data_IF_819775550320
#
_entry.id   IF_819775550320
#
_cell.length_a   1.000
_cell.length_b   1.000
_cell.length_c   1.000
_cell.angle_alpha   90.00
_cell.angle_beta   90.00
_cell.angle_gamma   90.00
#
_symmetry.space_group_name_H-M   'P 1'
#
loop_
_entity.id
_entity.type
_entity.pdbx_description
1 polymer ?
2 branched ?
3 non-polymer ?
4 non-polymer ?
5 non-polymer ?
6 non-polymer ?
7 water ?
#
# COMPACT_ATOMS: atom_id res chain seq x y z
N UNK A 1 11.81 14.56 -18.35
CA UNK A 1 12.71 14.39 -19.52
C UNK A 1 12.31 13.14 -20.28
N UNK A 2 12.91 12.01 -19.92
CA UNK A 2 12.61 10.76 -20.61
C UNK A 2 11.98 9.81 -19.62
N UNK A 3 11.37 8.74 -20.14
CA UNK A 3 10.73 7.75 -19.29
C UNK A 3 11.76 7.06 -18.40
N UNK A 4 11.44 6.87 -17.14
CA UNK A 4 12.34 6.19 -16.24
C UNK A 4 12.38 4.69 -16.54
N UNK A 5 13.55 4.08 -16.39
CA UNK A 5 13.73 2.66 -16.60
C UNK A 5 14.28 2.08 -15.30
N UNK A 6 13.80 0.91 -14.92
CA UNK A 6 14.23 0.22 -13.71
C UNK A 6 15.55 -0.49 -14.00
N UNK A 7 16.65 0.26 -14.00
CA UNK A 7 17.94 -0.33 -14.33
C UNK A 7 18.79 -0.78 -13.15
N UNK A 8 18.37 -0.45 -11.94
CA UNK A 8 19.16 -0.82 -10.77
C UNK A 8 18.57 -1.94 -9.96
N UNK A 9 19.39 -2.51 -9.09
CA UNK A 9 18.95 -3.55 -8.18
C UNK A 9 18.75 -2.88 -6.82
N UNK A 10 18.23 -3.60 -5.83
CA UNK A 10 18.00 -3.04 -4.48
C UNK A 10 19.28 -2.89 -3.66
N UNK A 11 19.37 -1.86 -2.84
CA UNK A 11 20.54 -1.70 -1.97
C UNK A 11 20.44 -2.79 -0.87
N UNK A 12 21.54 -3.11 -0.22
CA UNK A 12 21.48 -4.11 0.86
C UNK A 12 20.78 -3.45 2.05
N UNK A 13 19.77 -4.12 2.58
CA UNK A 13 19.00 -3.60 3.71
C UNK A 13 19.50 -4.25 4.99
N UNK A 14 20.25 -3.46 5.79
CA UNK A 14 20.76 -3.97 7.06
C UNK A 14 19.94 -3.47 8.23
N UNK A 15 19.15 -2.42 7.97
CA UNK A 15 18.23 -1.82 8.94
C UNK A 15 17.37 -0.75 8.24
N UNK A 16 16.54 -0.07 9.01
CA UNK A 16 15.64 0.95 8.47
C UNK A 16 15.81 2.21 9.27
N UNK A 17 15.83 3.33 8.56
CA UNK A 17 15.94 4.64 9.22
C UNK A 17 14.64 5.43 8.97
N UNK A 18 14.34 6.36 9.87
CA UNK A 18 13.14 7.20 9.75
C UNK A 18 13.24 8.13 8.53
N UNK A 19 12.19 8.16 7.72
CA UNK A 19 12.13 8.98 6.50
C UNK A 19 11.15 10.15 6.66
N UNK A 20 9.89 9.83 6.96
CA UNK A 20 8.90 10.88 7.14
C UNK A 20 7.83 10.49 8.15
N UNK A 21 7.27 11.49 8.82
CA UNK A 21 6.23 11.29 9.82
C UNK A 21 5.48 12.59 9.85
N UNK A 22 4.16 12.53 9.74
CA UNK A 22 3.37 13.77 9.74
C UNK A 22 2.66 14.16 11.03
N UNK A 23 2.48 13.23 11.98
CA UNK A 23 1.81 13.53 13.25
C UNK A 23 0.46 14.22 12.98
N UNK A 24 -0.26 13.76 11.94
CA UNK A 24 -1.53 14.38 11.57
C UNK A 24 -2.61 14.52 12.63
N UNK A 25 -2.84 13.46 13.41
CA UNK A 25 -3.88 13.48 14.43
C UNK A 25 -3.51 14.39 15.61
N UNK A 26 -2.24 14.39 16.02
CA UNK A 26 -1.81 15.28 17.11
C UNK A 26 -2.09 16.72 16.70
N UNK A 27 -1.61 17.08 15.51
CA UNK A 27 -1.77 18.44 15.00
C UNK A 27 -3.22 18.79 14.67
N UNK A 28 -3.94 17.80 14.13
CA UNK A 28 -5.33 18.00 13.75
C UNK A 28 -6.27 18.23 14.89
N UNK A 29 -5.81 18.05 16.13
CA UNK A 29 -6.66 18.28 17.29
C UNK A 29 -6.98 19.78 17.37
N UNK A 30 -6.11 20.62 16.81
CA UNK A 30 -6.26 22.07 16.86
C UNK A 30 -5.78 22.75 15.55
N UNK A 31 -6.06 22.11 14.41
CA UNK A 31 -5.69 22.64 13.10
C UNK A 31 -6.65 22.06 12.07
N UNK A 32 -6.73 22.69 10.91
CA UNK A 32 -7.64 22.24 9.86
C UNK A 32 -7.08 21.09 9.03
N UNK A 33 -6.99 19.94 9.68
CA UNK A 33 -6.47 18.71 9.08
C UNK A 33 -7.62 17.85 8.58
N UNK A 34 -7.48 17.37 7.35
CA UNK A 34 -8.50 16.54 6.72
C UNK A 34 -8.51 15.13 7.27
N UNK A 35 -9.70 14.54 7.37
CA UNK A 35 -9.81 13.15 7.83
C UNK A 35 -9.42 12.31 6.61
N UNK A 36 -8.57 11.29 6.83
CA UNK A 36 -8.14 10.43 5.75
C UNK A 36 -8.06 8.97 6.20
N UNK A 37 -7.61 8.13 5.28
CA UNK A 37 -7.30 6.70 5.45
C UNK A 37 -6.71 6.23 4.11
N UNK A 38 -6.15 5.03 4.07
CA UNK A 38 -5.53 4.49 2.86
C UNK A 38 -4.43 5.41 2.28
N UNK A 39 -3.46 5.81 3.11
CA UNK A 39 -2.38 6.70 2.64
C UNK A 39 -1.27 5.93 1.96
N UNK A 40 -0.37 6.65 1.32
CA UNK A 40 0.79 6.05 0.69
C UNK A 40 1.77 7.15 0.34
N UNK A 41 2.94 6.78 -0.15
CA UNK A 41 3.95 7.76 -0.52
C UNK A 41 4.33 7.53 -1.97
N UNK A 42 4.56 8.59 -2.74
CA UNK A 42 4.97 8.41 -4.12
C UNK A 42 5.87 9.54 -4.52
N UNK A 43 6.91 9.22 -5.29
CA UNK A 43 7.89 10.22 -5.74
C UNK A 43 7.82 10.64 -7.20
N UNK A 44 8.17 11.90 -7.42
CA UNK A 44 8.26 12.49 -8.73
C UNK A 44 9.79 12.63 -8.86
N UNK A 45 10.29 13.01 -10.04
CA UNK A 45 11.75 13.12 -10.17
C UNK A 45 12.38 14.19 -9.28
N UNK A 46 11.57 15.13 -8.80
CA UNK A 46 12.12 16.21 -7.98
C UNK A 46 11.55 16.34 -6.58
N UNK A 47 10.59 15.50 -6.22
CA UNK A 47 9.97 15.62 -4.91
C UNK A 47 9.18 14.36 -4.57
N UNK A 48 9.15 13.99 -3.30
CA UNK A 48 8.36 12.84 -2.85
C UNK A 48 7.23 13.45 -2.03
N UNK A 49 6.00 12.96 -2.24
CA UNK A 49 4.83 13.48 -1.52
C UNK A 49 4.01 12.39 -0.82
N UNK A 50 3.25 12.82 0.17
CA UNK A 50 2.35 11.94 0.90
C UNK A 50 1.01 11.97 0.12
N UNK A 51 0.31 10.84 0.09
CA UNK A 51 -0.96 10.70 -0.60
C UNK A 51 -1.93 10.01 0.34
N UNK A 52 -3.22 10.22 0.11
CA UNK A 52 -4.28 9.57 0.88
C UNK A 52 -5.67 9.83 0.30
N UNK A 53 -6.63 9.08 0.79
CA UNK A 53 -8.03 9.23 0.40
C UNK A 53 -8.72 10.07 1.48
N UNK A 54 -9.05 11.31 1.14
CA UNK A 54 -9.73 12.22 2.04
C UNK A 54 -11.17 11.76 2.24
N UNK A 55 -11.75 12.18 3.36
CA UNK A 55 -13.15 11.91 3.66
C UNK A 55 -13.97 13.20 3.45
N UNK A 56 -13.32 14.27 2.99
CA UNK A 56 -14.04 15.50 2.74
C UNK A 56 -14.57 16.25 3.97
N UNK A 57 -13.77 16.27 5.02
CA UNK A 57 -14.11 16.95 6.26
C UNK A 57 -12.85 16.99 7.10
N UNK A 58 -12.80 17.88 8.09
CA UNK A 58 -11.66 17.96 8.99
C UNK A 58 -11.99 17.05 10.17
N UNK A 59 -10.98 16.71 10.98
CA UNK A 59 -11.16 15.84 12.13
C UNK A 59 -12.06 16.48 13.19
N UNK A 60 -11.86 17.76 13.44
CA UNK A 60 -12.64 18.47 14.44
C UNK A 60 -14.02 18.88 13.90
N UNK A 61 -14.20 18.80 12.59
CA UNK A 61 -15.49 19.16 12.03
C UNK A 61 -16.56 18.14 12.34
N UNK A 62 -17.81 18.58 12.41
CA UNK A 62 -18.94 17.70 12.71
C UNK A 62 -19.18 16.60 11.68
N UNK A 63 -18.73 16.82 10.44
CA UNK A 63 -18.91 15.82 9.40
C UNK A 63 -17.93 14.68 9.56
N UNK A 64 -17.05 14.72 10.57
CA UNK A 64 -16.10 13.62 10.78
C UNK A 64 -16.87 12.42 11.33
N UNK A 65 -18.08 12.68 11.81
CA UNK A 65 -18.92 11.64 12.35
C UNK A 65 -19.32 10.68 11.25
N UNK A 66 -18.90 9.42 11.36
CA UNK A 66 -19.26 8.43 10.34
C UNK A 66 -18.17 8.12 9.33
N UNK A 67 -16.99 8.69 9.52
CA UNK A 67 -15.87 8.48 8.60
C UNK A 67 -15.26 7.09 8.64
N UNK A 68 -15.89 6.17 9.39
CA UNK A 68 -15.40 4.78 9.42
C UNK A 68 -15.78 4.13 8.08
N UNK A 69 -16.83 4.64 7.44
CA UNK A 69 -17.29 4.13 6.15
C UNK A 69 -16.28 4.30 5.03
N UNK A 70 -16.16 3.27 4.21
CA UNK A 70 -15.20 3.24 3.11
C UNK A 70 -15.44 4.05 1.84
N UNK A 71 -16.68 4.05 1.36
CA UNK A 71 -17.03 4.67 0.10
C UNK A 71 -18.14 5.69 0.16
N UNK A 72 -17.91 6.86 -0.39
CA UNK A 72 -18.93 7.90 -0.41
C UNK A 72 -18.52 8.86 -1.49
N UNK A 73 -19.41 9.80 -1.81
CA UNK A 73 -19.16 10.81 -2.83
C UNK A 73 -18.24 11.93 -2.36
N UNK A 74 -17.86 11.90 -1.08
CA UNK A 74 -17.03 12.94 -0.48
C UNK A 74 -15.55 12.65 -0.33
N UNK A 75 -15.11 11.53 -0.89
CA UNK A 75 -13.71 11.14 -0.81
C UNK A 75 -12.97 11.58 -2.07
N UNK A 76 -11.66 11.77 -1.94
CA UNK A 76 -10.85 12.20 -3.06
C UNK A 76 -9.39 11.83 -2.79
N UNK A 77 -8.64 11.52 -3.83
CA UNK A 77 -7.22 11.24 -3.65
C UNK A 77 -6.56 12.63 -3.58
N UNK A 78 -5.85 12.87 -2.47
CA UNK A 78 -5.14 14.14 -2.26
C UNK A 78 -3.65 13.86 -2.03
N UNK A 79 -2.79 14.82 -2.39
CA UNK A 79 -1.37 14.68 -2.10
C UNK A 79 -0.93 15.94 -1.38
N UNK A 80 0.16 15.85 -0.62
CA UNK A 80 0.64 17.00 0.11
C UNK A 80 2.13 16.81 0.41
N UNK A 81 2.82 17.90 0.79
CA UNK A 81 4.26 17.83 1.06
C UNK A 81 4.66 16.79 2.12
N UNK A 82 5.79 16.12 1.88
CA UNK A 82 6.34 15.11 2.77
C UNK A 82 6.45 15.58 4.22
N UNK A 83 5.86 14.81 5.12
CA UNK A 83 5.88 15.05 6.55
C UNK A 83 4.99 16.18 7.08
N UNK A 84 4.34 16.91 6.18
CA UNK A 84 3.37 17.91 6.59
C UNK A 84 2.10 17.11 6.86
N UNK A 85 1.16 17.68 7.64
CA UNK A 85 -0.13 16.98 7.74
C UNK A 85 -1.00 17.31 6.54
N UNK A 86 -1.97 16.45 6.23
CA UNK A 86 -2.91 16.72 5.13
C UNK A 86 -3.92 17.80 5.54
N UNK A 87 -3.57 19.05 5.28
CA UNK A 87 -4.45 20.14 5.67
C UNK A 87 -5.33 20.63 4.52
N UNK A 88 -6.39 21.34 4.87
CA UNK A 88 -7.31 21.86 3.88
C UNK A 88 -6.62 22.82 2.92
N UNK A 89 -5.66 23.57 3.45
CA UNK A 89 -4.97 24.59 2.66
C UNK A 89 -3.71 24.17 1.87
N UNK A 90 -3.07 23.07 2.24
CA UNK A 90 -1.86 22.66 1.53
C UNK A 90 -2.02 21.37 0.72
N UNK A 91 -3.23 20.81 0.70
CA UNK A 91 -3.50 19.57 -0.02
C UNK A 91 -3.93 19.81 -1.45
N UNK A 92 -3.46 18.95 -2.35
CA UNK A 92 -3.78 19.04 -3.77
C UNK A 92 -4.63 17.84 -4.15
N UNK A 93 -5.78 18.07 -4.78
CA UNK A 93 -6.65 16.95 -5.18
C UNK A 93 -6.18 16.36 -6.51
N UNK A 94 -5.92 15.05 -6.54
CA UNK A 94 -5.48 14.38 -7.76
C UNK A 94 -6.68 13.91 -8.62
N UNK A 95 -7.72 13.40 -7.96
CA UNK A 95 -8.94 12.91 -8.59
C UNK A 95 -9.98 12.54 -7.53
N UNK A 96 -11.22 12.32 -7.97
CA UNK A 96 -12.34 11.99 -7.08
C UNK A 96 -12.58 10.48 -7.03
N UNK A 97 -12.56 9.91 -5.83
CA UNK A 97 -12.76 8.48 -5.73
C UNK A 97 -12.49 7.88 -4.37
N UNK A 98 -12.89 6.61 -4.20
CA UNK A 98 -12.72 5.91 -2.94
C UNK A 98 -11.71 4.76 -2.97
N UNK A 99 -10.93 4.70 -4.06
CA UNK A 99 -9.90 3.69 -4.26
C UNK A 99 -8.97 4.30 -5.28
N UNK A 100 -7.67 4.11 -5.14
CA UNK A 100 -6.74 4.73 -6.07
C UNK A 100 -5.34 4.13 -6.14
N UNK A 101 -4.58 4.68 -7.08
CA UNK A 101 -3.18 4.36 -7.29
C UNK A 101 -2.62 5.57 -8.04
N UNK A 102 -1.30 5.68 -8.09
CA UNK A 102 -0.65 6.82 -8.75
C UNK A 102 0.87 6.57 -8.88
N UNK A 103 1.45 7.00 -9.99
CA UNK A 103 2.90 6.85 -10.20
C UNK A 103 3.38 7.78 -11.28
N UNK A 104 4.64 8.16 -11.18
CA UNK A 104 5.28 9.04 -12.14
C UNK A 104 6.07 8.15 -13.12
N UNK A 105 6.02 8.45 -14.40
CA UNK A 105 6.75 7.60 -15.34
C UNK A 105 8.08 8.19 -15.78
N UNK A 106 8.47 9.31 -15.17
CA UNK A 106 9.70 9.97 -15.54
C UNK A 106 9.40 11.27 -16.27
N UNK A 107 8.30 11.29 -17.03
CA UNK A 107 7.88 12.49 -17.77
C UNK A 107 6.77 13.21 -17.00
N UNK A 108 5.72 12.48 -16.64
CA UNK A 108 4.63 13.04 -15.86
C UNK A 108 3.93 11.93 -15.04
N UNK A 109 2.98 12.31 -14.21
CA UNK A 109 2.26 11.40 -13.32
C UNK A 109 0.88 10.96 -13.77
N UNK A 110 0.60 9.68 -13.53
CA UNK A 110 -0.68 9.08 -13.82
C UNK A 110 -1.36 8.83 -12.47
N UNK A 111 -2.62 9.22 -12.36
CA UNK A 111 -3.38 8.96 -11.13
C UNK A 111 -4.70 8.30 -11.55
N UNK A 112 -5.13 7.30 -10.80
CA UNK A 112 -6.36 6.59 -11.11
C UNK A 112 -7.25 6.62 -9.88
N UNK A 113 -8.51 7.03 -10.05
CA UNK A 113 -9.49 7.05 -8.97
C UNK A 113 -10.73 6.32 -9.43
N UNK A 114 -11.26 5.49 -8.54
CA UNK A 114 -12.47 4.72 -8.81
C UNK A 114 -13.59 5.28 -7.94
N UNK A 115 -14.74 5.55 -8.54
CA UNK A 115 -15.89 6.04 -7.78
C UNK A 115 -17.14 5.35 -8.30
N UNK A 116 -18.24 5.49 -7.57
CA UNK A 116 -19.48 4.89 -8.03
C UNK A 116 -20.19 4.13 -6.93
N UNK A 117 -21.40 3.64 -7.22
CA UNK A 117 -22.11 2.64 -6.41
C UNK A 117 -21.37 1.31 -6.50
N UNK A 118 -21.66 0.42 -5.56
CA UNK A 118 -21.02 -0.89 -5.55
C UNK A 118 -21.17 -1.68 -6.84
N UNK A 119 -22.34 -1.56 -7.47
CA UNK A 119 -22.61 -2.31 -8.69
C UNK A 119 -22.46 -1.53 -9.99
N UNK A 120 -21.88 -0.34 -9.95
CA UNK A 120 -21.77 0.47 -11.16
C UNK A 120 -20.60 1.45 -11.05
N UNK A 121 -19.48 0.96 -10.52
CA UNK A 121 -18.30 1.79 -10.34
C UNK A 121 -17.49 1.92 -11.62
N UNK A 122 -16.61 2.91 -11.65
CA UNK A 122 -15.77 3.15 -12.83
C UNK A 122 -14.46 3.83 -12.45
N UNK A 123 -13.40 3.47 -13.19
CA UNK A 123 -12.09 4.07 -12.98
C UNK A 123 -11.80 5.11 -14.06
N UNK A 124 -11.28 6.26 -13.67
CA UNK A 124 -10.87 7.26 -14.64
C UNK A 124 -9.40 7.54 -14.40
N UNK A 125 -8.66 7.32 -15.47
CA UNK A 125 -7.23 7.47 -15.53
C UNK A 125 -6.85 8.87 -15.94
N UNK A 126 -6.11 9.54 -15.07
CA UNK A 126 -5.62 10.89 -15.30
C UNK A 126 -4.14 10.82 -15.64
N UNK A 127 -3.70 11.66 -16.58
CA UNK A 127 -2.29 11.70 -16.95
C UNK A 127 -1.95 13.17 -17.19
N UNK A 128 -0.91 13.68 -16.53
CA UNK A 128 -0.55 15.09 -16.67
C UNK A 128 -1.72 15.97 -16.22
N UNK A 129 -2.38 15.51 -15.16
CA UNK A 129 -3.54 16.17 -14.56
C UNK A 129 -4.76 16.41 -15.43
N UNK A 130 -4.99 15.51 -16.39
CA UNK A 130 -6.13 15.57 -17.29
C UNK A 130 -6.70 14.16 -17.40
N UNK A 131 -8.03 14.02 -17.45
CA UNK A 131 -8.61 12.68 -17.61
C UNK A 131 -8.35 12.21 -19.04
N UNK A 132 -7.96 10.94 -19.19
CA UNK A 132 -7.63 10.39 -20.50
C UNK A 132 -8.39 9.11 -20.86
N UNK A 133 -8.49 8.19 -19.90
CA UNK A 133 -9.15 6.93 -20.14
C UNK A 133 -10.10 6.57 -19.00
N UNK A 134 -11.18 5.87 -19.33
CA UNK A 134 -12.17 5.44 -18.37
C UNK A 134 -12.48 3.95 -18.55
N UNK A 135 -12.69 3.25 -17.44
CA UNK A 135 -12.97 1.83 -17.47
C UNK A 135 -14.16 1.55 -16.57
N UNK A 136 -15.20 0.95 -17.13
CA UNK A 136 -16.38 0.64 -16.34
C UNK A 136 -16.23 -0.72 -15.65
N UNK A 137 -16.93 -0.88 -14.54
CA UNK A 137 -16.93 -2.13 -13.78
C UNK A 137 -17.21 -3.35 -14.67
N UNK A 138 -16.46 -4.43 -14.44
CA UNK A 138 -16.68 -5.65 -15.23
C UNK A 138 -17.39 -6.77 -14.48
N UNK A 139 -17.34 -6.76 -13.16
CA UNK A 139 -18.01 -7.80 -12.39
C UNK A 139 -19.12 -7.23 -11.53
N UNK A 140 -19.32 -5.91 -11.63
CA UNK A 140 -20.34 -5.17 -10.89
C UNK A 140 -20.32 -5.38 -9.37
N UNK A 141 -19.13 -5.45 -8.81
CA UNK A 141 -18.98 -5.65 -7.37
C UNK A 141 -17.70 -5.01 -6.84
N UNK A 142 -17.83 -3.71 -6.55
CA UNK A 142 -16.77 -2.87 -6.01
C UNK A 142 -15.41 -2.93 -6.73
N UNK A 143 -15.37 -2.35 -7.93
CA UNK A 143 -14.12 -2.25 -8.69
C UNK A 143 -13.13 -1.55 -7.75
N UNK A 144 -11.97 -2.15 -7.54
CA UNK A 144 -10.98 -1.59 -6.62
C UNK A 144 -9.55 -1.76 -7.08
N UNK A 145 -8.63 -0.96 -6.54
CA UNK A 145 -7.25 -1.08 -6.96
C UNK A 145 -6.26 -1.13 -5.79
N UNK A 146 -4.99 -0.81 -6.08
CA UNK A 146 -3.88 -0.90 -5.14
C UNK A 146 -3.88 -0.20 -3.81
N UNK A 147 -4.22 1.09 -3.81
CA UNK A 147 -4.20 1.92 -2.61
C UNK A 147 -2.76 2.27 -2.23
N UNK A 148 -1.85 2.15 -3.20
CA UNK A 148 -0.43 2.51 -3.03
C UNK A 148 0.12 2.75 -4.45
N UNK A 149 1.35 3.23 -4.58
CA UNK A 149 1.86 3.54 -5.91
C UNK A 149 2.08 2.41 -6.89
N UNK A 150 1.91 2.76 -8.16
CA UNK A 150 2.18 1.80 -9.22
C UNK A 150 3.66 2.02 -9.59
N UNK A 151 4.16 1.34 -10.61
CA UNK A 151 5.55 1.50 -11.00
C UNK A 151 5.61 1.44 -12.53
N UNK A 152 6.49 2.24 -13.11
CA UNK A 152 6.63 2.27 -14.57
C UNK A 152 8.03 1.92 -15.02
N UNK A 153 8.11 1.48 -16.27
CA UNK A 153 9.37 1.12 -16.88
C UNK A 153 9.24 1.50 -18.35
N UNK A 154 10.05 2.45 -18.79
CA UNK A 154 10.02 2.92 -20.17
C UNK A 154 8.63 3.31 -20.66
N UNK A 155 7.88 4.01 -19.80
CA UNK A 155 6.56 4.47 -20.16
C UNK A 155 5.40 3.56 -19.81
N UNK A 156 5.66 2.26 -19.63
CA UNK A 156 4.61 1.28 -19.30
C UNK A 156 4.42 1.11 -17.80
N UNK A 157 3.21 1.41 -17.32
CA UNK A 157 2.87 1.31 -15.90
C UNK A 157 1.75 0.30 -15.66
N UNK A 158 2.08 -0.93 -15.21
CA UNK A 158 1.05 -1.90 -14.88
C UNK A 158 0.32 -1.53 -13.59
N UNK A 159 -0.98 -1.82 -13.55
CA UNK A 159 -1.82 -1.57 -12.39
C UNK A 159 -2.74 -2.80 -12.23
N UNK A 160 -2.85 -3.28 -11.00
CA UNK A 160 -3.69 -4.43 -10.67
C UNK A 160 -5.03 -3.96 -10.14
N UNK A 161 -6.11 -4.44 -10.76
CA UNK A 161 -7.48 -4.11 -10.38
C UNK A 161 -8.16 -5.41 -9.98
N UNK A 162 -9.17 -5.30 -9.12
CA UNK A 162 -9.95 -6.47 -8.74
C UNK A 162 -11.40 -6.02 -8.75
N UNK A 163 -12.26 -6.84 -9.32
CA UNK A 163 -13.69 -6.54 -9.34
C UNK A 163 -14.40 -7.87 -9.05
N UNK A 164 -15.33 -7.83 -8.10
CA UNK A 164 -16.05 -9.02 -7.70
C UNK A 164 -15.97 -9.21 -6.20
N UNK A 165 -16.39 -10.40 -5.77
CA UNK A 165 -16.42 -10.81 -4.36
C UNK A 165 -15.10 -10.68 -3.62
N UNK A 166 -15.21 -10.27 -2.35
CA UNK A 166 -14.06 -10.11 -1.48
C UNK A 166 -13.97 -11.35 -0.58
N UNK A 167 -14.98 -12.21 -0.62
CA UNK A 167 -14.98 -13.41 0.21
C UNK A 167 -15.14 -14.66 -0.65
N UNK A 168 -14.83 -14.51 -1.93
CA UNK A 168 -14.92 -15.63 -2.84
C UNK A 168 -14.06 -15.32 -4.05
N UNK A 169 -13.98 -16.23 -5.04
CA UNK A 169 -13.24 -15.96 -6.28
C UNK A 169 -13.71 -14.66 -6.96
N UNK A 170 -12.76 -13.84 -7.42
CA UNK A 170 -13.09 -12.57 -8.07
C UNK A 170 -12.37 -12.43 -9.41
N UNK A 171 -12.62 -11.33 -10.12
CA UNK A 171 -11.95 -11.12 -11.39
C UNK A 171 -10.88 -10.04 -11.31
N UNK A 172 -9.63 -10.47 -11.26
CA UNK A 172 -8.50 -9.58 -11.19
C UNK A 172 -7.90 -9.42 -12.59
N UNK A 173 -7.53 -8.20 -12.93
CA UNK A 173 -6.92 -7.89 -14.22
C UNK A 173 -5.67 -7.03 -14.04
N UNK A 174 -4.69 -7.23 -14.91
CA UNK A 174 -3.48 -6.42 -14.87
C UNK A 174 -3.54 -5.55 -16.13
N UNK A 175 -3.64 -4.23 -15.97
CA UNK A 175 -3.70 -3.30 -17.09
C UNK A 175 -2.34 -2.69 -17.27
N UNK A 176 -1.92 -2.59 -18.53
CA UNK A 176 -0.64 -1.99 -18.88
C UNK A 176 -0.96 -0.67 -19.54
N UNK A 177 -0.67 0.43 -18.85
CA UNK A 177 -0.95 1.75 -19.38
C UNK A 177 0.34 2.39 -19.85
N UNK A 178 0.20 3.27 -20.84
CA UNK A 178 1.30 4.07 -21.35
C UNK A 178 0.68 5.42 -21.73
N UNK A 179 1.12 6.47 -21.05
CA UNK A 179 0.59 7.82 -21.24
C UNK A 179 -0.90 7.83 -21.02
N UNK A 180 -1.35 7.07 -20.03
CA UNK A 180 -2.77 7.03 -19.71
C UNK A 180 -3.65 6.16 -20.60
N UNK A 181 -3.10 5.64 -21.69
CA UNK A 181 -3.88 4.79 -22.59
C UNK A 181 -3.61 3.33 -22.26
N UNK A 182 -4.58 2.47 -22.58
CA UNK A 182 -4.47 1.04 -22.34
C UNK A 182 -3.75 0.38 -23.49
N UNK A 183 -2.66 -0.31 -23.21
CA UNK A 183 -1.92 -1.00 -24.24
C UNK A 183 -2.44 -2.40 -24.32
N UNK A 184 -2.80 -2.95 -23.17
CA UNK A 184 -3.25 -4.33 -23.06
C UNK A 184 -3.70 -4.59 -21.63
N UNK A 185 -4.45 -5.66 -21.42
CA UNK A 185 -4.85 -6.10 -20.08
C UNK A 185 -4.93 -7.61 -20.09
N UNK A 186 -4.62 -8.22 -18.95
CA UNK A 186 -4.65 -9.68 -18.82
C UNK A 186 -5.51 -10.02 -17.63
N UNK A 187 -6.20 -11.18 -17.68
CA UNK A 187 -6.69 -11.84 -16.47
C UNK A 187 -5.54 -12.40 -15.61
N UNK A 188 -5.77 -12.44 -14.30
CA UNK A 188 -4.80 -12.96 -13.35
C UNK A 188 -4.40 -14.37 -13.75
N UNK A 189 -3.11 -14.67 -13.63
CA UNK A 189 -2.55 -15.97 -13.98
C UNK A 189 -1.74 -16.44 -12.76
N UNK A 190 -1.38 -17.73 -12.74
CA UNK A 190 -0.58 -18.26 -11.65
C UNK A 190 -1.43 -18.94 -10.60
N UNK A 191 -0.85 -19.18 -9.43
CA UNK A 191 -1.55 -19.88 -8.37
C UNK A 191 -2.25 -19.06 -7.30
N UNK A 192 -2.19 -17.74 -7.36
CA UNK A 192 -2.86 -16.91 -6.34
C UNK A 192 -4.37 -17.08 -6.48
N UNK A 193 -5.08 -17.25 -5.37
CA UNK A 193 -6.54 -17.46 -5.41
C UNK A 193 -7.38 -16.19 -5.29
N UNK A 194 -6.84 -15.17 -4.64
CA UNK A 194 -7.56 -13.91 -4.46
C UNK A 194 -6.52 -12.80 -4.36
N UNK A 195 -6.76 -11.69 -5.05
CA UNK A 195 -5.85 -10.56 -5.05
C UNK A 195 -6.55 -9.25 -4.73
N UNK A 196 -5.96 -8.46 -3.84
CA UNK A 196 -6.47 -7.14 -3.49
C UNK A 196 -5.32 -6.28 -3.01
N UNK A 197 -5.45 -4.96 -3.20
CA UNK A 197 -4.48 -3.99 -2.72
C UNK A 197 -3.00 -4.33 -2.85
N UNK A 198 -2.52 -4.51 -4.06
CA UNK A 198 -1.12 -4.85 -4.27
C UNK A 198 -0.16 -3.71 -3.98
N UNK A 199 0.96 -4.04 -3.30
CA UNK A 199 2.01 -3.10 -2.96
C UNK A 199 3.17 -3.49 -3.85
N UNK A 200 3.56 -2.59 -4.76
CA UNK A 200 4.60 -2.89 -5.72
C UNK A 200 5.88 -2.04 -5.68
N UNK A 201 6.93 -2.60 -6.26
CA UNK A 201 8.22 -1.91 -6.40
C UNK A 201 8.87 -2.58 -7.61
N UNK A 202 9.88 -1.93 -8.17
CA UNK A 202 10.56 -2.48 -9.32
C UNK A 202 12.07 -2.41 -9.20
N UNK A 203 12.73 -3.36 -9.86
CA UNK A 203 14.18 -3.39 -9.89
C UNK A 203 14.58 -4.31 -11.02
N UNK A 204 15.67 -3.95 -11.69
CA UNK A 204 16.18 -4.71 -12.82
C UNK A 204 15.10 -5.17 -13.80
N UNK A 205 14.34 -4.19 -14.29
CA UNK A 205 13.27 -4.37 -15.26
C UNK A 205 12.19 -5.36 -14.91
N UNK A 206 11.92 -5.53 -13.63
CA UNK A 206 10.88 -6.45 -13.19
C UNK A 206 10.13 -5.77 -12.07
N UNK A 207 8.83 -6.00 -12.00
CA UNK A 207 7.99 -5.38 -10.98
C UNK A 207 7.40 -6.47 -10.07
N UNK A 208 7.58 -6.32 -8.78
CA UNK A 208 7.06 -7.29 -7.83
C UNK A 208 6.00 -6.64 -6.97
N UNK A 209 4.86 -7.31 -6.82
CA UNK A 209 3.78 -6.81 -6.00
C UNK A 209 3.42 -7.84 -4.94
N UNK A 210 3.23 -7.39 -3.71
CA UNK A 210 2.84 -8.25 -2.59
C UNK A 210 1.43 -7.77 -2.31
N UNK A 211 0.46 -8.68 -2.43
CA UNK A 211 -0.91 -8.30 -2.30
C UNK A 211 -1.59 -8.90 -1.10
N UNK A 212 -2.91 -8.84 -1.12
CA UNK A 212 -3.75 -9.32 -0.05
C UNK A 212 -4.80 -10.30 -0.56
N UNK A 213 -4.78 -11.51 0.00
CA UNK A 213 -5.75 -12.54 -0.30
C UNK A 213 -6.79 -12.38 0.81
N UNK A 214 -7.89 -11.70 0.51
CA UNK A 214 -8.88 -11.47 1.53
C UNK A 214 -9.73 -12.69 1.84
N UNK A 215 -9.86 -13.57 0.85
CA UNK A 215 -10.69 -14.75 0.98
C UNK A 215 -10.21 -15.83 1.96
N UNK A 216 -9.00 -16.34 1.78
CA UNK A 216 -8.55 -17.40 2.67
C UNK A 216 -7.09 -17.47 3.13
N UNK A 217 -6.19 -16.80 2.42
CA UNK A 217 -4.78 -16.86 2.78
C UNK A 217 -4.28 -15.91 3.85
N UNK A 218 -3.43 -16.44 4.73
CA UNK A 218 -2.78 -15.70 5.81
C UNK A 218 -1.36 -15.41 5.36
N UNK A 219 -0.94 -16.13 4.32
CA UNK A 219 0.36 -15.89 3.71
C UNK A 219 -0.07 -14.93 2.57
N UNK A 220 0.86 -14.14 2.04
CA UNK A 220 0.51 -13.19 1.00
C UNK A 220 0.78 -13.68 -0.40
N UNK A 221 -0.18 -13.45 -1.32
CA UNK A 221 0.11 -13.62 -2.75
C UNK A 221 1.08 -12.61 -3.30
N UNK A 222 1.80 -13.02 -4.33
CA UNK A 222 2.78 -12.18 -4.97
C UNK A 222 2.57 -12.26 -6.47
N UNK A 223 2.66 -11.11 -7.15
CA UNK A 223 2.54 -11.06 -8.59
C UNK A 223 3.84 -10.48 -9.12
N UNK A 224 4.51 -11.19 -10.02
CA UNK A 224 5.72 -10.64 -10.63
C UNK A 224 5.34 -10.25 -12.05
N UNK A 225 5.65 -9.01 -12.42
CA UNK A 225 5.31 -8.51 -13.74
C UNK A 225 6.55 -8.13 -14.56
N UNK A 226 6.48 -8.48 -15.84
CA UNK A 226 7.53 -8.17 -16.80
C UNK A 226 6.90 -7.06 -17.64
N UNK A 227 7.32 -5.81 -17.45
CA UNK A 227 6.70 -4.66 -18.13
C UNK A 227 7.09 -4.56 -19.60
N UNK A 228 8.11 -5.30 -20.01
CA UNK A 228 8.55 -5.27 -21.41
C UNK A 228 7.72 -6.24 -22.25
N UNK A 229 7.62 -7.47 -21.78
CA UNK A 229 6.84 -8.50 -22.44
C UNK A 229 5.37 -8.32 -22.06
N UNK A 230 5.12 -7.55 -21.01
CA UNK A 230 3.77 -7.32 -20.54
C UNK A 230 3.07 -8.64 -20.18
N UNK A 231 3.73 -9.43 -19.33
CA UNK A 231 3.21 -10.71 -18.85
C UNK A 231 3.42 -10.76 -17.34
N UNK A 232 2.89 -11.79 -16.69
CA UNK A 232 3.04 -11.91 -15.25
C UNK A 232 2.74 -13.33 -14.77
N UNK A 233 2.96 -13.55 -13.49
CA UNK A 233 2.65 -14.83 -12.87
C UNK A 233 2.39 -14.49 -11.41
N UNK A 234 1.86 -15.45 -10.66
CA UNK A 234 1.58 -15.22 -9.24
C UNK A 234 1.80 -16.51 -8.45
N UNK A 235 2.01 -16.37 -7.15
CA UNK A 235 2.19 -17.49 -6.22
C UNK A 235 2.03 -16.89 -4.85
N UNK A 236 2.35 -17.65 -3.80
CA UNK A 236 2.30 -17.11 -2.46
C UNK A 236 3.72 -17.13 -1.91
N UNK A 237 3.95 -16.30 -0.89
CA UNK A 237 5.24 -16.28 -0.21
C UNK A 237 5.25 -17.64 0.54
N UNK A 238 6.31 -18.42 0.32
CA UNK A 238 6.48 -19.74 0.93
C UNK A 238 6.70 -19.78 2.43
N UNK A 239 7.40 -18.77 2.95
CA UNK A 239 7.74 -18.71 4.37
C UNK A 239 6.60 -18.98 5.33
N UNK A 240 6.88 -19.70 6.44
CA UNK A 240 5.98 -19.87 7.59
C UNK A 240 5.74 -18.60 8.40
N UNK A 241 6.53 -17.55 8.14
CA UNK A 241 6.33 -16.28 8.85
C UNK A 241 5.15 -15.62 8.14
N UNK A 242 3.96 -15.82 8.68
CA UNK A 242 2.73 -15.27 8.08
C UNK A 242 2.65 -13.76 8.28
N UNK A 243 2.20 -13.04 7.25
CA UNK A 243 2.15 -11.58 7.34
C UNK A 243 0.82 -10.86 7.14
N UNK A 244 -0.28 -11.58 6.95
CA UNK A 244 -1.56 -10.91 6.83
C UNK A 244 -2.05 -10.71 8.27
N UNK A 245 -3.26 -10.17 8.43
CA UNK A 245 -3.85 -9.92 9.74
C UNK A 245 -5.36 -9.77 9.53
N UNK A 246 -6.20 -10.46 10.33
CA UNK A 246 -5.80 -11.46 11.34
C UNK A 246 -5.20 -12.70 10.70
N UNK A 247 -4.54 -13.54 11.51
CA UNK A 247 -3.86 -14.71 10.98
C UNK A 247 -3.67 -15.73 12.11
N UNK A 248 -3.40 -17.01 11.77
CA UNK A 248 -3.09 -17.99 12.82
C UNK A 248 -1.67 -17.73 13.28
N UNK A 249 -1.21 -18.47 14.29
CA UNK A 249 0.17 -18.31 14.74
C UNK A 249 1.08 -18.94 13.71
N UNK A 250 2.36 -18.56 13.68
CA UNK A 250 3.29 -19.11 12.69
C UNK A 250 3.44 -20.62 12.88
N UNK A 251 3.37 -21.40 11.77
CA UNK A 251 3.70 -22.82 11.71
C UNK A 251 5.19 -23.04 11.50
N UNK A 252 5.58 -24.29 11.31
CA UNK A 252 6.98 -24.62 11.08
C UNK A 252 7.29 -24.69 9.59
N UNK A 253 6.26 -24.90 8.79
CA UNK A 253 6.44 -24.97 7.34
C UNK A 253 5.27 -24.22 6.69
N UNK A 254 5.56 -23.44 5.66
CA UNK A 254 4.54 -22.67 4.97
C UNK A 254 4.03 -23.32 3.69
N UNK A 255 3.33 -22.54 2.88
CA UNK A 255 2.76 -23.01 1.61
C UNK A 255 3.10 -22.04 0.49
N UNK A 256 3.65 -22.59 -0.59
CA UNK A 256 4.08 -21.83 -1.76
C UNK A 256 3.05 -21.55 -2.82
N UNK A 257 2.14 -22.49 -3.03
CA UNK A 257 1.14 -22.30 -4.07
C UNK A 257 -0.28 -22.39 -3.60
N UNK A 258 -0.49 -22.35 -2.29
CA UNK A 258 -1.84 -22.40 -1.76
C UNK A 258 -1.91 -21.42 -0.63
N UNK A 259 -3.10 -20.89 -0.37
CA UNK A 259 -3.33 -20.07 0.82
C UNK A 259 -3.18 -20.88 2.11
N UNK A 260 -2.53 -20.28 3.10
CA UNK A 260 -2.38 -20.95 4.37
C UNK A 260 -3.64 -20.65 5.15
N UNK A 261 -4.38 -21.71 5.55
CA UNK A 261 -5.70 -21.57 6.19
C UNK A 261 -5.62 -21.09 7.64
N UNK A 262 -6.76 -20.72 8.20
CA UNK A 262 -6.76 -20.26 9.57
C UNK A 262 -7.74 -19.14 9.75
N UNK A 263 -7.58 -18.05 9.00
CA UNK A 263 -8.50 -16.92 9.07
C UNK A 263 -9.20 -16.75 7.72
N UNK A 264 -10.50 -16.50 7.76
CA UNK A 264 -11.28 -16.35 6.52
C UNK A 264 -11.90 -14.97 6.37
N UNK A 265 -12.06 -14.55 5.12
CA UNK A 265 -12.72 -13.28 4.77
C UNK A 265 -12.27 -12.01 5.49
N UNK A 266 -10.96 -11.77 5.51
CA UNK A 266 -10.45 -10.58 6.14
C UNK A 266 -8.96 -10.47 5.86
N UNK A 267 -8.42 -9.30 6.10
CA UNK A 267 -7.00 -9.09 5.86
C UNK A 267 -6.62 -7.64 6.03
N UNK A 268 -5.42 -7.30 5.55
CA UNK A 268 -4.91 -5.94 5.62
C UNK A 268 -3.89 -5.78 4.50
N UNK A 269 -3.83 -4.60 3.91
CA UNK A 269 -2.86 -4.36 2.86
C UNK A 269 -1.50 -4.39 3.51
N UNK A 270 -0.53 -5.04 2.86
CA UNK A 270 0.82 -5.12 3.37
C UNK A 270 1.83 -5.17 2.25
N UNK A 271 3.10 -5.46 2.54
CA UNK A 271 4.12 -5.48 1.49
C UNK A 271 5.30 -6.31 1.95
N UNK A 272 6.27 -6.45 1.06
CA UNK A 272 7.52 -7.15 1.35
C UNK A 272 8.55 -6.81 0.28
N UNK A 273 9.82 -6.99 0.59
CA UNK A 273 10.89 -6.79 -0.38
C UNK A 273 11.52 -8.18 -0.52
N UNK A 274 11.33 -8.80 -1.68
CA UNK A 274 11.81 -10.18 -1.94
C UNK A 274 13.05 -10.15 -2.80
N UNK A 275 14.21 -10.32 -2.17
CA UNK A 275 15.46 -10.23 -2.88
C UNK A 275 16.50 -11.22 -2.37
N UNK A 276 16.19 -12.51 -2.53
CA UNK A 276 17.11 -13.57 -2.10
C UNK A 276 17.34 -13.49 -0.62
N UNK A 277 18.60 -13.43 -0.20
CA UNK A 277 18.87 -13.33 1.24
C UNK A 277 18.54 -11.91 1.77
N UNK A 278 18.51 -10.93 0.87
CA UNK A 278 18.19 -9.52 1.20
C UNK A 278 16.68 -9.36 1.20
N UNK A 279 15.97 -10.28 1.86
CA UNK A 279 14.51 -10.26 1.89
C UNK A 279 13.94 -9.82 3.24
N UNK A 280 13.07 -8.81 3.23
CA UNK A 280 12.44 -8.31 4.45
C UNK A 280 10.92 -8.29 4.35
N UNK A 281 10.24 -8.79 5.39
CA UNK A 281 8.78 -8.85 5.41
C UNK A 281 8.27 -7.91 6.48
N UNK A 282 7.16 -7.24 6.22
CA UNK A 282 6.57 -6.36 7.20
C UNK A 282 5.29 -7.02 7.69
N UNK A 283 4.91 -6.80 8.94
CA UNK A 283 3.67 -7.38 9.48
C UNK A 283 3.25 -6.75 10.80
N UNK A 284 1.96 -6.83 11.11
CA UNK A 284 1.47 -6.33 12.38
C UNK A 284 2.03 -7.33 13.40
N UNK A 285 2.30 -6.88 14.64
CA UNK A 285 2.80 -7.78 15.68
C UNK A 285 1.64 -8.67 16.11
N UNK A 286 0.50 -8.05 16.35
CA UNK A 286 -0.69 -8.77 16.75
C UNK A 286 -1.19 -9.67 15.63
N UNK A 287 -1.65 -10.87 15.99
CA UNK A 287 -2.19 -11.80 15.01
C UNK A 287 -3.70 -11.59 14.94
N UNK A 288 -4.25 -10.82 15.88
CA UNK A 288 -5.69 -10.56 15.94
C UNK A 288 -6.17 -9.21 15.41
N UNK A 289 -5.42 -8.14 15.66
CA UNK A 289 -5.83 -6.84 15.17
C UNK A 289 -4.68 -6.06 14.55
N UNK A 290 -5.00 -4.89 14.01
CA UNK A 290 -4.04 -4.00 13.35
C UNK A 290 -3.30 -3.23 14.44
N UNK A 291 -2.45 -3.95 15.15
CA UNK A 291 -1.73 -3.41 16.28
C UNK A 291 -0.27 -3.80 16.19
N UNK A 292 0.59 -2.82 16.42
CA UNK A 292 2.03 -3.04 16.34
C UNK A 292 2.52 -3.17 14.89
N UNK A 293 3.83 -3.09 14.69
CA UNK A 293 4.37 -3.28 13.35
C UNK A 293 5.84 -3.57 13.44
N UNK A 294 6.27 -4.59 12.70
CA UNK A 294 7.66 -4.98 12.68
C UNK A 294 8.13 -5.42 11.31
N UNK A 295 9.45 -5.34 11.13
CA UNK A 295 10.08 -5.74 9.89
C UNK A 295 10.95 -6.94 10.28
N UNK A 296 10.91 -8.00 9.48
CA UNK A 296 11.71 -9.21 9.72
C UNK A 296 12.50 -9.62 8.48
N UNK A 297 13.79 -9.87 8.67
CA UNK A 297 14.63 -10.31 7.57
C UNK A 297 14.43 -11.83 7.52
N UNK A 298 13.86 -12.32 6.42
CA UNK A 298 13.59 -13.76 6.26
C UNK A 298 14.18 -14.18 4.92
N UNK A 299 15.44 -14.65 4.93
CA UNK A 299 16.16 -14.96 3.70
C UNK A 299 15.40 -15.98 2.85
N UNK A 300 15.23 -15.66 1.57
CA UNK A 300 14.53 -16.50 0.62
C UNK A 300 13.09 -16.84 1.02
N UNK A 301 12.40 -15.90 1.66
CA UNK A 301 11.02 -16.11 2.10
C UNK A 301 10.11 -16.54 0.97
N UNK A 302 10.36 -15.99 -0.23
CA UNK A 302 9.54 -16.30 -1.39
C UNK A 302 9.57 -17.77 -1.82
N UNK A 303 10.73 -18.40 -1.74
CA UNK A 303 10.88 -19.77 -2.20
C UNK A 303 11.17 -20.85 -1.16
N UNK A 304 11.53 -20.45 0.05
CA UNK A 304 11.86 -21.42 1.09
C UNK A 304 10.69 -21.58 2.04
N UNK A 305 10.01 -22.73 2.00
CA UNK A 305 8.84 -22.96 2.86
C UNK A 305 9.13 -23.25 4.34
N UNK A 306 10.36 -23.05 4.75
CA UNK A 306 10.71 -23.27 6.15
C UNK A 306 11.53 -22.09 6.71
N UNK A 307 11.72 -21.07 5.88
CA UNK A 307 12.50 -19.89 6.26
C UNK A 307 11.94 -19.13 7.48
N UNK A 308 12.82 -18.76 8.40
CA UNK A 308 12.44 -18.05 9.62
C UNK A 308 13.35 -16.81 9.79
N UNK A 309 12.98 -15.87 10.68
CA UNK A 309 13.69 -14.59 10.76
C UNK A 309 15.17 -14.70 11.18
N UNK A 310 16.01 -13.87 10.61
CA UNK A 310 17.42 -13.88 10.96
C UNK A 310 17.76 -12.55 11.64
N UNK A 311 16.86 -11.57 11.53
CA UNK A 311 17.07 -10.23 12.08
C UNK A 311 15.73 -9.54 12.07
N UNK A 312 15.58 -8.48 12.83
CA UNK A 312 14.31 -7.78 12.84
C UNK A 312 14.37 -6.35 13.33
N UNK A 313 13.29 -5.60 13.15
CA UNK A 313 13.23 -4.24 13.64
C UNK A 313 11.78 -3.89 13.95
N UNK A 314 11.53 -3.46 15.18
CA UNK A 314 10.19 -3.08 15.60
C UNK A 314 9.99 -1.63 15.15
N UNK A 315 8.88 -1.39 14.49
CA UNK A 315 8.55 -0.05 13.99
C UNK A 315 7.51 0.63 14.89
N UNK A 316 6.49 -0.13 15.26
CA UNK A 316 5.42 0.35 16.14
C UNK A 316 5.21 -0.74 17.19
N UNK A 317 5.18 -0.36 18.46
CA UNK A 317 4.97 -1.31 19.57
C UNK A 317 3.56 -1.91 19.51
N UNK A 318 3.43 -3.16 19.94
CA UNK A 318 2.13 -3.84 19.92
C UNK A 318 1.04 -3.14 20.72
N UNK A 319 1.41 -2.19 21.56
CA UNK A 319 0.44 -1.45 22.35
C UNK A 319 -0.09 -0.25 21.56
N UNK A 320 0.41 -0.08 20.33
CA UNK A 320 0.00 1.03 19.49
C UNK A 320 -0.64 0.54 18.22
N UNK A 321 -1.60 1.33 17.72
CA UNK A 321 -2.32 1.00 16.49
C UNK A 321 -1.49 1.21 15.24
N UNK A 322 -1.68 0.33 14.28
CA UNK A 322 -1.01 0.42 13.01
C UNK A 322 -2.11 0.38 11.94
N UNK A 323 -1.90 -0.33 10.84
CA UNK A 323 -2.91 -0.38 9.79
C UNK A 323 -2.24 -0.80 8.50
N UNK A 324 -2.68 -0.22 7.38
CA UNK A 324 -2.10 -0.54 6.08
C UNK A 324 -0.62 -0.19 6.00
N UNK A 325 0.08 -0.83 5.09
CA UNK A 325 1.48 -0.56 4.87
C UNK A 325 1.71 -0.91 3.42
N UNK A 326 2.64 -0.21 2.78
CA UNK A 326 2.94 -0.48 1.39
C UNK A 326 4.33 -0.03 1.04
N UNK A 327 4.75 -0.32 -0.19
CA UNK A 327 6.09 0.02 -0.64
C UNK A 327 6.14 1.18 -1.63
N UNK A 328 7.30 1.82 -1.70
CA UNK A 328 7.60 2.90 -2.62
C UNK A 328 9.11 3.08 -2.57
N UNK A 329 9.66 3.66 -3.63
CA UNK A 329 11.09 3.95 -3.68
C UNK A 329 11.30 5.23 -4.49
N UNK A 330 12.37 5.95 -4.19
CA UNK A 330 12.68 7.14 -4.96
C UNK A 330 13.54 6.65 -6.13
N UNK A 331 12.90 6.36 -7.25
CA UNK A 331 13.61 5.87 -8.44
C UNK A 331 14.51 6.92 -9.08
N UNK A 332 14.43 8.16 -8.59
CA UNK A 332 15.22 9.27 -9.11
C UNK A 332 16.35 9.73 -8.16
N UNK A 333 16.59 8.99 -7.09
CA UNK A 333 17.67 9.32 -6.16
C UNK A 333 19.01 8.95 -6.82
N UNK A 334 20.09 9.59 -6.40
CA UNK A 334 21.40 9.29 -6.94
C UNK A 334 21.84 7.97 -6.33
N UNK A 335 22.85 7.33 -6.91
CA UNK A 335 23.28 6.09 -6.30
C UNK A 335 23.32 4.90 -7.22
N UNK A 336 23.98 3.86 -6.75
CA UNK A 336 24.16 2.63 -7.51
C UNK A 336 23.00 1.68 -7.38
N UNK A 337 22.15 1.87 -6.37
CA UNK A 337 21.04 0.95 -6.15
C UNK A 337 19.78 1.68 -5.67
N UNK A 338 18.63 0.99 -5.74
CA UNK A 338 17.37 1.56 -5.27
C UNK A 338 17.25 1.30 -3.78
N UNK A 339 16.98 2.36 -3.04
CA UNK A 339 16.83 2.26 -1.59
C UNK A 339 15.37 1.94 -1.28
N UNK A 340 15.13 0.77 -0.73
CA UNK A 340 13.78 0.34 -0.38
C UNK A 340 13.14 1.21 0.74
N UNK A 341 11.86 1.54 0.57
CA UNK A 341 11.15 2.33 1.57
C UNK A 341 9.75 1.73 1.76
N UNK A 342 9.06 2.22 2.78
CA UNK A 342 7.71 1.76 3.05
C UNK A 342 7.07 2.75 4.02
N UNK A 343 5.76 2.67 4.11
CA UNK A 343 4.99 3.53 5.02
C UNK A 343 4.05 2.63 5.81
N UNK A 344 3.62 3.13 6.97
CA UNK A 344 2.68 2.42 7.82
C UNK A 344 1.58 3.45 8.16
N UNK A 345 0.33 3.06 7.96
CA UNK A 345 -0.81 3.90 8.25
C UNK A 345 -1.07 3.64 9.71
N UNK A 346 -1.25 4.69 10.50
CA UNK A 346 -1.52 4.56 11.94
C UNK A 346 -2.95 5.06 12.16
N UNK A 347 -3.90 4.11 12.16
CA UNK A 347 -5.32 4.39 12.33
C UNK A 347 -5.70 4.69 13.77
N UNK A 348 -6.47 5.76 13.93
CA UNK A 348 -6.93 6.18 15.22
C UNK A 348 -8.44 6.31 15.05
N UNK A 349 -9.17 6.16 16.15
CA UNK A 349 -10.62 6.26 16.11
C UNK A 349 -11.30 4.90 15.92
N UNK A 350 -12.44 4.91 15.26
CA UNK A 350 -13.18 3.67 15.08
C UNK A 350 -12.55 2.73 14.06
N UNK A 351 -12.72 1.42 14.26
CA UNK A 351 -13.58 0.80 15.28
C UNK A 351 -12.98 0.56 16.69
N UNK A 352 -11.65 0.52 16.79
CA UNK A 352 -10.99 0.24 18.08
C UNK A 352 -11.19 1.27 19.19
N UNK A 353 -11.03 2.55 18.86
CA UNK A 353 -11.20 3.61 19.84
C UNK A 353 -12.56 4.23 19.59
N UNK A 354 -13.59 3.64 20.16
CA UNK A 354 -14.95 4.09 19.91
C UNK A 354 -15.48 5.23 20.72
N UNK A 355 -14.65 5.90 21.51
CA UNK A 355 -15.11 7.04 22.27
C UNK A 355 -15.34 8.22 21.33
N UNK A 356 -14.68 8.21 20.17
CA UNK A 356 -14.84 9.26 19.16
C UNK A 356 -15.70 8.65 18.06
N UNK A 357 -16.28 9.48 17.22
CA UNK A 357 -17.14 9.02 16.12
C UNK A 357 -16.46 8.98 14.77
N UNK A 358 -15.19 9.36 14.74
CA UNK A 358 -14.44 9.38 13.49
C UNK A 358 -13.40 8.30 13.39
N UNK A 359 -12.79 8.19 12.22
CA UNK A 359 -11.72 7.25 11.94
C UNK A 359 -10.78 8.03 11.04
N UNK A 360 -9.52 8.11 11.43
CA UNK A 360 -8.54 8.80 10.61
C UNK A 360 -7.18 8.12 10.81
N UNK A 361 -6.11 8.73 10.35
CA UNK A 361 -4.79 8.13 10.52
C UNK A 361 -3.68 9.16 10.36
N UNK A 362 -2.47 8.77 10.72
CA UNK A 362 -1.30 9.59 10.48
C UNK A 362 -0.38 8.61 9.72
N UNK A 363 0.81 9.04 9.36
CA UNK A 363 1.71 8.19 8.59
C UNK A 363 3.12 8.21 9.16
N UNK A 364 3.80 7.07 9.04
CA UNK A 364 5.20 7.00 9.40
C UNK A 364 5.82 6.25 8.22
N UNK A 365 7.00 6.66 7.79
CA UNK A 365 7.66 5.99 6.68
C UNK A 365 9.15 5.87 6.99
N UNK A 366 9.75 4.77 6.51
CA UNK A 366 11.17 4.48 6.70
C UNK A 366 11.75 4.05 5.37
N UNK A 367 13.07 4.16 5.26
CA UNK A 367 13.79 3.72 4.08
C UNK A 367 14.96 2.87 4.61
N UNK A 368 15.53 2.04 3.75
CA UNK A 368 16.61 1.17 4.20
C UNK A 368 17.96 1.84 4.33
N UNK A 369 18.80 1.27 5.20
CA UNK A 369 20.14 1.74 5.42
C UNK A 369 21.06 0.51 5.33
N UNK A 370 22.29 0.74 4.88
CA UNK A 370 23.26 -0.36 4.79
C UNK A 370 23.99 -0.49 6.12
N UNK A 371 23.71 0.44 7.05
CA UNK A 371 24.30 0.45 8.38
C UNK A 371 23.34 -0.34 9.24
N UNK A 372 23.76 -0.74 10.44
CA UNK A 372 22.89 -1.45 11.36
C UNK A 372 22.50 -0.41 12.41
N UNK A 373 21.50 0.39 12.10
CA UNK A 373 21.05 1.45 12.99
C UNK A 373 20.22 0.99 14.15
N UNK A 374 20.29 1.72 15.26
CA UNK A 374 19.50 1.41 16.44
C UNK A 374 18.04 1.67 16.13
N UNK A 375 17.12 1.00 16.82
CA UNK A 375 15.70 1.18 16.55
C UNK A 375 14.95 2.00 17.58
N UNK A 376 13.84 2.59 17.15
CA UNK A 376 12.96 3.37 18.05
C UNK A 376 11.56 3.01 17.56
N UNK A 377 10.54 3.22 18.37
CA UNK A 377 9.19 2.93 17.92
C UNK A 377 8.57 4.28 17.55
N UNK A 378 7.64 4.24 16.61
CA UNK A 378 7.00 5.43 16.07
C UNK A 378 5.48 5.37 16.11
N UNK A 379 4.89 5.67 17.27
CA UNK A 379 3.44 5.69 17.40
C UNK A 379 2.84 6.98 16.84
N UNK A 380 1.52 7.03 16.77
CA UNK A 380 0.80 8.19 16.24
C UNK A 380 1.05 9.40 17.15
N UNK A 381 0.92 9.20 18.45
CA UNK A 381 1.21 10.26 19.41
C UNK A 381 0.03 11.05 19.91
N UNK A 382 -1.16 10.81 19.37
CA UNK A 382 -2.34 11.56 19.82
C UNK A 382 -2.95 10.91 21.03
N UNK A 383 -3.47 11.73 21.94
CA UNK A 383 -4.15 11.27 23.14
C UNK A 383 -5.63 11.47 22.82
N UNK A 384 -6.32 10.37 22.58
CA UNK A 384 -7.74 10.39 22.25
C UNK A 384 -8.63 11.15 23.23
N UNK A 385 -8.27 11.13 24.51
CA UNK A 385 -9.04 11.81 25.52
C UNK A 385 -9.14 13.30 25.22
N UNK A 386 -8.17 13.83 24.48
CA UNK A 386 -8.16 15.26 24.12
C UNK A 386 -9.24 15.62 23.10
N UNK A 387 -9.88 14.61 22.52
CA UNK A 387 -10.91 14.86 21.51
C UNK A 387 -12.33 14.72 22.05
N UNK A 388 -12.46 14.53 23.36
CA UNK A 388 -13.79 14.39 23.95
C UNK A 388 -14.25 15.70 24.51
#
# INVERSE_FOLDING_TARGET
RDFNNLTKGLCTINSWHIYGKDNAVRIGEDSDVLVTREPYVSCDPDECRFYALSQGTTIRGKHSNGTIHDRSQYRALISWPLSSPPTVYNSRVECIGWSSTSCHDGKTRMSICISGPNNNASAVIWYNRRPVTEINTWARNILRTQESECVCHNGVCPVVFTDGSATGPAETRIYYFKEGKILKWEPLAGTAKHIEECSCYGERAEITCTCRDNWQGSNRPVIRIDPVAMTHTSQYICSPVLTDNPRPNDPTVGKCNDPYPGNNNNGVKGFSYLDGVNTWLGRTISIASRSGYEMLKVPNALTDDKSKPTQGQTIVLNTDWSGYSGSFMDYWAEGECYRACFYVELIRGRPKEDKVWWTSNSIVSMCSSTEFLGQWDWPDGAKIEYFL
#
